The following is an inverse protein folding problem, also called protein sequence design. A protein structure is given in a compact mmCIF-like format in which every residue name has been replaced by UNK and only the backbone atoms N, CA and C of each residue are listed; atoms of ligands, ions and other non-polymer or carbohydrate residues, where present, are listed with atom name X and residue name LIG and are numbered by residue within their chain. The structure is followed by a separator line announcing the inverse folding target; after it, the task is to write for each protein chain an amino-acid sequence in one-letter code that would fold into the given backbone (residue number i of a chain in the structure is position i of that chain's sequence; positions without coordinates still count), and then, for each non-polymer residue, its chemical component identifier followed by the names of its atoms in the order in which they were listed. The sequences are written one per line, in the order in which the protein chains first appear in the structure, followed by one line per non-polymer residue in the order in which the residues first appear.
data_IF_247515586190
#
_entry.id   IF_247515586190
#
_cell.length_a   1.000
_cell.length_b   1.000
_cell.length_c   1.000
_cell.angle_alpha   90.00
_cell.angle_beta   90.00
_cell.angle_gamma   90.00
#
_symmetry.space_group_name_H-M   'P 1'
#
loop_
_entity.id
_entity.type
_entity.pdbx_description
1 polymer ?
#
# COMPACT_ATOMS: atom_id res chain seq x y z
N UNK A 1 22.36 -0.21 10.41
CA UNK A 1 21.62 0.23 9.23
C UNK A 1 21.00 1.70 9.15
N UNK A 2 21.63 2.15 8.36
CA UNK A 2 21.71 3.56 8.00
C UNK A 2 20.26 4.51 8.42
N UNK A 3 20.20 5.54 9.37
CA UNK A 3 18.45 6.15 9.44
C UNK A 3 18.07 6.42 8.51
N UNK A 4 16.73 5.67 8.15
CA UNK A 4 15.43 6.71 7.11
C UNK A 4 15.98 8.02 6.95
N UNK A 5 16.45 8.55 5.65
CA UNK A 5 16.73 9.88 5.32
C UNK A 5 15.74 10.68 5.38
N UNK A 6 14.43 10.60 4.43
CA UNK A 6 13.58 11.08 4.17
C UNK A 6 12.38 11.25 5.25
N UNK A 7 12.16 9.91 5.49
CA UNK A 7 11.31 9.87 6.76
C UNK A 7 11.70 10.75 7.99
N UNK A 8 12.85 10.31 8.36
CA UNK A 8 13.58 11.64 9.28
C UNK A 8 13.38 13.37 9.27
N UNK A 9 13.51 13.58 7.44
CA UNK A 9 13.81 14.59 7.36
C UNK A 9 12.16 15.46 7.37
N UNK A 10 11.15 15.18 7.08
CA UNK A 10 9.31 14.81 7.29
C UNK A 10 9.31 14.87 8.34
N UNK A 11 9.32 13.81 9.39
CA UNK A 11 9.27 14.12 10.61
C UNK A 11 9.48 15.61 11.44
N UNK A 12 10.94 15.64 11.17
CA UNK A 12 12.00 16.61 11.30
C UNK A 12 10.93 18.01 11.21
N UNK A 13 10.50 18.20 9.38
CA UNK A 13 10.04 19.56 8.99
C UNK A 13 8.92 19.37 9.97
N UNK A 14 7.86 18.94 10.24
CA UNK A 14 6.22 18.65 11.01
C UNK A 14 7.09 19.66 12.71
N UNK A 15 8.07 19.11 13.25
CA UNK A 15 8.20 19.57 14.35
C UNK A 15 8.60 21.00 13.99
N UNK A 16 9.80 21.25 12.89
CA UNK A 16 10.27 22.64 13.12
C UNK A 16 8.59 23.60 12.19
N UNK A 17 7.97 22.96 11.09
CA UNK A 17 7.03 23.93 11.32
C UNK A 17 6.00 23.90 12.32
N UNK A 18 5.60 23.32 13.10
CA UNK A 18 4.41 23.28 14.27
C UNK A 18 5.36 24.59 15.09
N UNK A 19 6.59 24.24 15.54
CA UNK A 19 7.59 25.08 15.90
C UNK A 19 7.43 26.82 15.38
N UNK A 20 7.36 26.63 14.50
CA UNK A 20 7.80 28.19 13.48
C UNK A 20 5.75 28.32 13.74
N UNK A 21 5.30 27.69 13.04
CA UNK A 21 3.66 28.06 13.62
C UNK A 21 2.94 28.44 14.93
N UNK A 22 3.91 28.14 16.25
CA UNK A 22 3.50 28.19 17.25
C UNK A 22 4.19 29.99 17.77
N UNK A 23 5.47 29.68 17.72
CA UNK A 23 5.77 31.50 17.71
C UNK A 23 5.24 32.36 17.02
N UNK A 24 4.82 32.21 15.81
CA UNK A 24 4.05 32.79 14.93
C UNK A 24 2.73 33.15 15.48
N UNK A 25 2.06 32.40 15.85
CA UNK A 25 0.45 32.36 16.65
C UNK A 25 0.96 33.41 17.90
N UNK A 26 1.78 32.91 18.69
CA UNK A 26 1.90 33.36 20.00
C UNK A 26 2.73 35.08 19.96
N UNK A 27 3.74 35.31 19.01
CA UNK A 27 3.87 36.64 18.83
C UNK A 27 2.38 37.58 17.85
N UNK A 28 1.90 36.94 17.15
CA UNK A 28 0.69 37.81 17.07
C UNK A 28 -0.25 38.17 18.34
N UNK A 29 -0.56 36.57 18.84
CA UNK A 29 -1.09 36.77 20.03
C UNK A 29 -0.85 37.89 20.92
N UNK A 30 0.92 38.28 21.21
CA UNK A 30 1.03 39.02 22.12
C UNK A 30 0.82 40.66 21.62
N UNK A 31 1.15 40.72 19.90
CA UNK A 31 1.17 42.22 19.21
C UNK A 31 -0.28 42.70 19.30
N UNK A 32 -1.65 41.79 19.42
CA UNK A 32 -2.89 42.12 19.70
C UNK A 32 -3.09 42.49 21.05
N UNK A 33 -2.86 41.47 22.15
CA UNK A 33 -2.70 42.30 23.58
C UNK A 33 -1.90 43.62 23.56
N UNK A 34 -1.16 43.92 22.98
CA UNK A 34 -0.20 45.41 23.02
C UNK A 34 -1.24 46.28 22.53
N UNK A 35 -2.13 46.11 21.06
CA UNK A 35 -2.56 46.73 20.75
C UNK A 35 -4.03 46.66 21.49
N UNK A 36 -4.37 46.23 22.04
CA UNK A 36 -5.95 45.61 23.10
C UNK A 36 -5.89 47.29 24.27
N UNK A 37 -4.48 46.73 24.71
CA UNK A 37 -4.25 47.40 25.84
C UNK A 37 -3.69 49.48 25.18
N UNK A 38 -3.63 49.35 24.43
CA UNK A 38 -3.65 50.85 23.76
C UNK A 38 -4.85 51.21 23.46
N UNK A 39 -6.05 50.82 23.09
CA UNK A 39 -7.32 51.35 23.14
C UNK A 39 -8.12 51.40 24.44
N UNK A 40 -8.56 52.35 24.20
CA UNK A 40 -10.07 52.65 25.30
C UNK A 40 -10.83 51.49 25.30
N UNK A 41 -11.05 50.81 26.50
CA UNK A 41 -12.42 49.58 26.45
C UNK A 41 -13.36 49.73 25.57
N UNK A 42 -13.81 49.27 24.45
CA UNK A 42 -14.78 49.13 23.96
C UNK A 42 -15.51 47.90 24.16
N UNK A 43 -16.88 47.88 24.60
CA UNK A 43 -17.43 47.02 24.69
C UNK A 43 -17.29 45.76 23.80
N UNK A 44 -16.80 45.70 22.81
CA UNK A 44 -17.17 44.31 22.13
C UNK A 44 -15.11 44.25 21.75
N UNK A 45 -14.64 44.30 22.04
CA UNK A 45 -12.89 44.14 22.11
C UNK A 45 -12.24 43.21 23.33
N UNK A 46 -13.04 41.68 22.78
CA UNK A 46 -12.62 40.40 23.15
C UNK A 46 -11.21 40.35 22.38
N UNK A 47 -10.05 39.85 22.92
CA UNK A 47 -8.95 39.30 22.66
C UNK A 47 -9.21 38.05 21.90
N UNK A 48 -8.72 37.35 20.46
CA UNK A 48 -8.97 36.26 20.30
C UNK A 48 -7.92 35.45 21.05
N UNK A 49 -8.36 34.32 21.80
CA UNK A 49 -7.14 33.20 22.57
C UNK A 49 -6.48 32.65 21.31
N UNK A 50 -5.03 32.25 21.12
CA UNK A 50 -4.43 31.76 20.63
C UNK A 50 -4.15 30.91 19.95
N UNK A 51 -5.56 30.10 20.31
CA UNK A 51 -5.89 28.67 19.45
C UNK A 51 -6.33 29.05 17.76
N UNK A 52 -7.20 30.43 18.20
CA UNK A 52 -8.10 30.99 16.95
C UNK A 52 -7.83 31.66 15.92
N UNK A 53 -6.85 31.66 16.53
CA UNK A 53 -5.54 32.61 15.39
C UNK A 53 -5.02 31.59 14.08
N UNK A 54 -4.60 32.10 13.11
CA UNK A 54 -4.71 31.37 12.16
C UNK A 54 -2.99 32.25 11.33
N UNK A 55 -2.24 31.47 10.65
CA UNK A 55 -1.06 32.67 10.09
C UNK A 55 -1.01 32.70 8.30
N UNK A 56 -1.55 33.38 8.02
CA UNK A 56 -1.34 33.31 6.74
C UNK A 56 -0.84 32.66 5.20
N UNK A 57 0.60 32.71 6.05
CA UNK A 57 1.80 31.99 5.24
C UNK A 57 1.90 30.67 5.49
N UNK A 58 1.38 30.23 6.20
CA UNK A 58 1.56 28.06 6.61
C UNK A 58 0.10 27.76 6.57
N UNK A 59 -0.74 28.21 6.90
CA UNK A 59 -2.02 27.32 6.85
C UNK A 59 -3.02 28.14 5.43
N UNK A 60 -3.77 26.69 4.88
CA UNK A 60 -4.42 27.37 3.80
C UNK A 60 -5.91 27.79 4.43
N UNK A 61 -6.62 28.38 3.78
CA UNK A 61 -7.52 28.67 3.67
C UNK A 61 -8.34 29.09 2.24
N UNK A 62 -9.30 27.22 1.98
CA UNK A 62 -9.89 27.10 0.72
C UNK A 62 -10.11 28.41 0.27
N UNK A 63 -11.49 29.24 0.86
CA UNK A 63 -12.36 29.99 0.40
C UNK A 63 -11.61 31.34 -0.46
N UNK A 64 -10.66 31.90 0.23
CA UNK A 64 -9.93 33.39 -0.10
C UNK A 64 -8.96 32.44 -1.46
N UNK A 65 -8.81 34.12 -2.16
CA UNK A 65 -7.33 33.79 -3.17
C UNK A 65 -5.77 34.06 -2.58
N UNK A 66 -5.56 33.54 -1.42
CA UNK A 66 -3.91 33.73 -0.71
C UNK A 66 -3.07 32.25 -1.49
N UNK A 67 -4.26 31.25 -2.13
CA UNK A 67 -3.65 29.88 -2.95
C UNK A 67 -2.87 30.39 -4.09
N UNK A 68 -3.47 31.18 -5.28
CA UNK A 68 -2.80 31.72 -6.64
C UNK A 68 -1.87 32.31 -6.20
N UNK A 69 -1.83 33.32 -5.08
CA UNK A 69 -0.61 33.88 -4.83
C UNK A 69 0.61 33.47 -3.78
N UNK A 70 0.30 32.25 -2.91
CA UNK A 70 1.05 31.87 -2.31
C UNK A 70 0.82 30.20 -2.20
N UNK A 71 1.40 29.23 -3.40
CA UNK A 71 1.15 28.00 -3.78
C UNK A 71 1.86 27.42 -2.91
N UNK A 72 2.84 27.69 -1.93
CA UNK A 72 3.89 27.07 -0.94
C UNK A 72 2.98 26.27 -0.17
N UNK A 73 1.76 26.88 0.50
CA UNK A 73 0.49 26.84 1.10
C UNK A 73 0.14 25.38 1.32
N UNK A 74 0.05 25.03 0.18
CA UNK A 74 -0.81 23.97 -0.38
C UNK A 74 0.65 22.74 0.16
N UNK A 75 1.51 23.16 0.23
CA UNK A 75 2.65 22.32 0.88
C UNK A 75 2.88 22.09 2.66
N UNK A 76 2.90 23.57 3.07
CA UNK A 76 3.15 23.68 4.42
C UNK A 76 2.37 23.34 5.54
N UNK A 77 0.80 23.28 5.16
CA UNK A 77 -1.00 23.09 5.62
C UNK A 77 -0.65 21.54 6.45
N UNK A 78 0.03 20.76 5.59
CA UNK A 78 0.01 19.30 5.52
C UNK A 78 1.12 18.85 6.92
N UNK A 79 2.07 19.97 7.31
CA UNK A 79 3.05 19.84 8.34
C UNK A 79 2.22 20.66 8.93
N UNK A 80 1.74 21.12 9.47
CA UNK A 80 1.15 22.03 10.69
C UNK A 80 -0.03 20.79 11.41
N UNK A 81 0.01 20.70 12.62
CA UNK A 81 -0.60 20.46 13.66
C UNK A 81 -1.25 20.99 14.55
N UNK A 82 -2.75 21.38 15.56
CA UNK A 82 -2.81 22.26 16.28
C UNK A 82 -2.97 21.57 17.67
N UNK A 83 -3.05 19.63 17.78
CA UNK A 83 -3.98 19.41 18.90
C UNK A 83 -1.93 18.36 19.28
N UNK A 84 -1.51 18.55 20.41
CA UNK A 84 0.11 17.97 20.72
C UNK A 84 -0.23 16.25 21.43
N UNK A 85 -1.52 15.86 21.29
CA UNK A 85 -1.21 14.14 21.31
C UNK A 85 -1.55 14.02 19.43
N UNK A 86 -2.45 15.30 19.35
CA UNK A 86 -2.45 14.56 17.52
C UNK A 86 -0.95 14.72 16.37
N UNK A 87 0.02 15.78 17.51
CA UNK A 87 1.31 16.15 17.20
C UNK A 87 2.33 14.11 16.83
N UNK A 88 1.92 14.00 18.57
CA UNK A 88 3.30 12.91 18.90
C UNK A 88 2.77 11.74 17.98
N UNK A 89 1.09 11.48 17.75
CA UNK A 89 0.46 10.07 16.81
C UNK A 89 0.96 10.26 15.51
N UNK A 90 1.13 11.77 14.95
CA UNK A 90 1.61 12.05 13.88
C UNK A 90 3.22 11.74 13.43
N UNK A 91 3.44 12.39 14.14
CA UNK A 91 5.37 12.25 14.14
C UNK A 91 5.79 10.86 14.42
N UNK A 92 4.89 10.19 15.64
CA UNK A 92 5.17 8.37 15.38
C UNK A 92 4.70 7.66 14.26
N UNK A 93 3.58 8.46 13.67
CA UNK A 93 3.31 7.46 12.81
C UNK A 93 4.04 7.68 11.24
N UNK A 94 4.32 8.66 10.80
CA UNK A 94 5.00 9.59 10.11
C UNK A 94 6.61 8.25 10.39
N UNK A 95 7.17 8.61 11.31
CA UNK A 95 8.51 7.88 11.45
C UNK A 95 8.68 6.31 11.27
N UNK A 96 7.87 5.77 12.01
CA UNK A 96 7.82 4.76 12.19
C UNK A 96 7.35 3.87 10.37
N UNK A 97 6.06 4.62 10.07
CA UNK A 97 5.52 3.77 8.84
C UNK A 97 6.36 4.22 7.58
N UNK A 98 6.73 5.89 7.43
CA UNK A 98 7.77 6.30 6.73
C UNK A 98 9.04 5.43 6.60
N UNK A 99 9.98 4.99 7.96
CA UNK A 99 10.97 4.24 7.92
C UNK A 99 10.34 3.06 7.28
N UNK A 100 9.45 2.43 7.31
CA UNK A 100 9.50 1.09 6.81
C UNK A 100 9.19 0.98 5.45
N UNK A 101 8.24 2.18 4.81
CA UNK A 101 8.20 2.65 3.13
C UNK A 101 9.59 3.17 2.86
N UNK A 102 10.25 3.80 3.07
CA UNK A 102 11.46 4.12 2.52
C UNK A 102 12.31 3.29 2.20
N UNK A 103 12.81 2.20 3.00
CA UNK A 103 13.47 0.72 3.45
C UNK A 103 13.26 0.28 2.54
N UNK A 104 11.60 0.01 1.65
CA UNK A 104 11.23 -0.80 0.30
C UNK A 104 10.71 -0.06 -0.47
N UNK A 105 10.92 0.74 -0.76
CA UNK A 105 10.89 1.87 -1.95
C UNK A 105 12.48 2.96 -2.44
N UNK A 106 13.12 2.94 -1.49
CA UNK A 106 13.98 3.81 -1.76
C UNK A 106 13.63 5.49 -1.02
N UNK A 107 14.88 6.34 -0.46
CA UNK A 107 14.30 7.87 -0.42
C UNK A 107 13.66 8.72 -1.38
N UNK A 108 13.84 8.74 -2.83
CA UNK A 108 13.66 9.07 -3.94
C UNK A 108 12.06 8.99 -4.26
N UNK A 109 11.39 7.66 -4.21
CA UNK A 109 10.01 7.62 -4.99
C UNK A 109 9.57 7.47 -3.66
N UNK A 110 9.70 7.27 -2.12
CA UNK A 110 9.00 7.63 -1.24
C UNK A 110 8.49 8.61 -1.05
N UNK A 111 9.69 10.02 -1.01
CA UNK A 111 9.69 11.56 -0.94
C UNK A 111 8.54 11.95 -2.25
N UNK A 112 8.76 11.70 -3.19
CA UNK A 112 7.75 11.50 -4.65
C UNK A 112 6.40 11.70 -4.39
N UNK A 113 6.08 10.23 -3.49
CA UNK A 113 4.63 9.57 -2.89
C UNK A 113 3.95 10.98 -1.75
N UNK A 114 4.48 10.94 -1.07
CA UNK A 114 4.95 12.28 0.13
C UNK A 114 3.83 13.28 -0.97
N UNK A 115 5.12 14.17 -1.50
CA UNK A 115 4.67 15.53 -1.72
C UNK A 115 3.32 14.97 -3.11
N UNK A 116 2.91 14.18 -3.71
CA UNK A 116 1.72 13.69 -4.58
C UNK A 116 0.79 13.92 -3.36
N UNK A 117 1.05 13.17 -2.86
CA UNK A 117 -0.01 12.93 -2.06
C UNK A 117 -0.57 13.95 -0.93
N UNK A 118 0.33 14.82 -0.04
CA UNK A 118 0.03 16.40 0.19
C UNK A 118 -0.80 17.26 -0.73
N UNK A 119 0.12 17.73 -1.64
CA UNK A 119 -0.39 18.55 -2.89
C UNK A 119 -1.88 17.91 -3.95
N UNK A 120 -1.87 17.14 -3.93
CA UNK A 120 -3.39 16.32 -4.44
C UNK A 120 -4.33 16.85 -3.71
N UNK A 121 -4.15 16.21 -2.19
CA UNK A 121 -5.19 16.21 -0.96
C UNK A 121 -5.41 17.54 -0.83
N UNK A 122 -4.61 18.72 -0.64
CA UNK A 122 -4.68 19.97 -0.58
C UNK A 122 -5.57 20.53 -1.67
N UNK A 123 -5.20 20.44 -3.01
CA UNK A 123 -5.84 20.87 -4.28
C UNK A 123 -6.49 20.39 -4.61
N UNK A 124 -7.09 18.56 -4.01
CA UNK A 124 -9.02 18.32 -4.18
C UNK A 124 -9.83 19.03 -3.05
N UNK A 125 -8.84 19.22 -2.23
CA UNK A 125 -9.97 19.70 -0.78
C UNK A 125 -10.41 21.47 -0.94
N UNK A 126 -8.96 22.05 -1.69
CA UNK A 126 -9.16 23.47 -2.52
C UNK A 126 -10.39 23.51 -3.58
N UNK A 127 -10.32 22.96 -4.30
CA UNK A 127 -11.71 22.43 -5.36
C UNK A 127 -13.16 22.28 -4.93
N UNK A 128 -12.82 21.44 -3.75
CA UNK A 128 -14.17 21.02 -3.35
C UNK A 128 -14.72 21.94 -2.24
N UNK A 129 -13.61 23.11 -1.63
CA UNK A 129 -14.50 24.16 -0.97
C UNK A 129 -14.87 25.31 -2.50
N UNK A 130 -14.21 25.44 -3.31
CA UNK A 130 -14.51 26.72 -4.05
C UNK A 130 -16.12 25.74 -4.68
N UNK A 131 -15.96 24.70 -5.07
CA UNK A 131 -17.66 24.43 -5.60
C UNK A 131 -18.61 24.73 -4.27
N UNK A 132 -18.84 24.46 -3.40
CA UNK A 132 -19.63 24.61 -2.41
C UNK A 132 -20.00 26.37 -2.25
N UNK A 133 -18.37 26.79 -2.61
CA UNK A 133 -18.79 28.36 -2.36
C UNK A 133 -19.49 29.07 -3.49
N UNK A 134 -19.59 28.23 -4.99
CA UNK A 134 -20.08 28.69 -6.17
C UNK A 134 -21.42 28.21 -5.79
N UNK A 135 -21.51 26.98 -5.09
CA UNK A 135 -22.92 27.22 -4.81
C UNK A 135 -23.61 27.38 -3.50
N UNK A 136 -23.34 28.27 -3.24
CA UNK A 136 -23.55 29.31 -2.13
C UNK A 136 -23.78 28.36 -0.69
N UNK A 137 -23.51 27.29 -0.68
CA UNK A 137 -23.33 26.71 0.76
C UNK A 137 -22.40 26.48 1.96
N UNK A 138 -22.09 27.86 1.92
CA UNK A 138 -20.93 28.48 2.79
C UNK A 138 -21.14 28.55 4.45
N UNK A 139 -20.90 27.74 5.20
CA UNK A 139 -20.73 28.61 6.70
C UNK A 139 -20.39 29.95 6.71
N UNK A 140 -20.67 30.79 7.55
CA UNK A 140 -20.34 32.10 7.89
C UNK A 140 -18.80 31.91 8.08
N UNK A 141 -17.94 31.24 8.64
CA UNK A 141 -16.42 31.31 8.71
C UNK A 141 -16.08 30.15 7.89
N UNK A 142 -14.53 30.31 6.81
CA UNK A 142 -14.30 29.52 6.29
C UNK A 142 -12.85 28.59 7.09
N UNK A 143 -13.00 27.44 6.82
CA UNK A 143 -12.75 26.42 7.27
C UNK A 143 -11.24 26.54 7.12
N UNK A 144 -10.24 26.47 8.08
CA UNK A 144 -8.61 26.44 8.19
C UNK A 144 -8.27 24.86 7.95
N UNK A 145 -7.52 24.99 7.26
CA UNK A 145 -6.86 23.63 6.60
C UNK A 145 -5.49 23.96 7.30
N UNK A 146 -5.20 22.71 8.35
CA UNK A 146 -3.64 22.61 9.11
C UNK A 146 -3.87 21.26 9.65
N UNK A 147 -3.22 20.00 8.93
CA UNK A 147 -2.99 19.21 9.32
C UNK A 147 -2.36 17.61 9.05
N UNK A 148 -2.00 17.00 9.64
CA UNK A 148 -0.68 16.43 9.30
C UNK A 148 -1.54 14.96 8.57
N UNK A 149 -2.84 14.60 8.85
CA UNK A 149 -3.75 13.57 8.43
C UNK A 149 -3.71 12.69 7.39
N UNK A 150 -3.25 13.90 5.70
CA UNK A 150 -3.26 13.37 4.63
C UNK A 150 -1.95 12.84 4.81
N UNK A 151 -0.77 12.59 5.14
CA UNK A 151 0.68 12.15 5.26
C UNK A 151 0.50 10.49 5.96
N UNK A 152 -0.39 10.95 7.80
CA UNK A 152 -0.81 9.76 7.57
C UNK A 152 -1.30 8.34 7.44
N UNK A 153 -2.43 9.36 6.26
CA UNK A 153 -3.47 8.58 5.75
C UNK A 153 -2.63 7.66 4.77
N UNK A 154 -2.35 8.48 4.02
CA UNK A 154 -1.34 8.13 2.90
C UNK A 154 -0.42 7.03 3.17
N UNK A 155 0.38 7.09 4.30
CA UNK A 155 1.40 6.13 4.47
C UNK A 155 0.64 4.92 4.43
N UNK A 156 -0.41 4.89 5.71
CA UNK A 156 -1.41 3.67 6.00
C UNK A 156 -1.61 3.24 4.92
N UNK A 157 -2.15 3.26 3.71
CA UNK A 157 -2.68 2.80 2.52
C UNK A 157 -1.32 1.95 1.60
N UNK A 158 -0.53 2.82 2.05
CA UNK A 158 1.05 2.27 1.61
C UNK A 158 1.20 1.18 2.03
N UNK A 159 1.52 1.19 3.33
CA UNK A 159 1.50 0.03 4.46
C UNK A 159 0.90 -1.10 4.36
N UNK A 160 -0.70 -1.02 4.11
CA UNK A 160 -1.22 -1.87 3.85
C UNK A 160 -0.80 -2.46 1.98
N UNK A 161 -0.54 -1.56 0.69
CA UNK A 161 -0.07 -1.97 -0.27
C UNK A 161 0.99 -3.51 -0.05
N UNK A 162 1.80 -3.36 0.94
CA UNK A 162 3.50 -3.96 1.14
C UNK A 162 2.52 -5.30 2.03
N UNK A 163 2.28 -5.07 3.15
CA UNK A 163 1.88 -6.05 4.41
C UNK A 163 0.19 -6.66 4.36
N UNK A 164 -0.33 -6.80 3.48
CA UNK A 164 -1.81 -6.63 3.68
C UNK A 164 -2.16 -7.76 5.00
N UNK A 165 -1.48 -9.18 4.69
CA UNK A 165 -1.83 -10.15 5.38
C UNK A 165 -1.27 -10.36 6.66
N UNK A 166 -0.71 -9.61 7.23
CA UNK A 166 -0.61 -9.62 8.53
C UNK A 166 -1.61 -9.09 9.75
N UNK A 167 -1.40 -9.67 10.87
CA UNK A 167 -2.02 -9.39 12.13
C UNK A 167 -1.14 -8.25 13.29
N UNK A 168 -1.87 -7.07 13.26
CA UNK A 168 -1.10 -6.22 14.93
C UNK A 168 -2.17 -6.88 15.43
N UNK A 169 -1.36 -7.93 16.69
CA UNK A 169 -1.47 -8.71 17.98
C UNK A 169 -1.14 -7.24 18.82
N UNK A 170 -2.37 -6.70 19.34
CA UNK A 170 -2.34 -5.70 20.49
C UNK A 170 -2.84 -6.66 21.75
N UNK A 171 -1.92 -6.36 22.68
CA UNK A 171 -2.23 -6.40 24.36
C UNK A 171 -2.30 -7.51 24.48
N UNK A 172 -1.29 -8.52 24.83
CA UNK A 172 -0.92 -9.84 25.22
C UNK A 172 -2.03 -10.97 24.34
N UNK A 173 -2.10 -10.52 23.27
CA UNK A 173 -3.20 -11.21 22.09
C UNK A 173 -4.66 -11.22 22.25
N UNK A 174 -5.40 -9.86 22.99
CA UNK A 174 -6.62 -10.01 23.33
C UNK A 174 -7.06 -9.03 22.09
N UNK A 175 -6.64 -8.60 21.13
CA UNK A 175 -6.68 -7.80 19.91
C UNK A 175 -5.57 -8.33 18.71
N UNK A 176 -6.87 -8.69 17.79
CA UNK A 176 -6.21 -9.00 16.59
C UNK A 176 -6.69 -8.33 15.27
N UNK A 177 -6.08 -7.08 14.75
CA UNK A 177 -6.52 -6.83 13.90
C UNK A 177 -5.50 -6.81 12.46
N UNK A 178 -6.37 -6.67 11.55
CA UNK A 178 -5.78 -7.34 10.07
C UNK A 178 -5.02 -5.55 9.96
N UNK A 179 -4.04 -5.65 9.52
CA UNK A 179 -2.88 -4.83 8.81
C UNK A 179 -4.45 -3.94 7.47
N UNK A 180 -4.76 -5.15 6.70
CA UNK A 180 -5.61 -4.60 5.62
C UNK A 180 -7.16 -3.68 6.28
N UNK A 181 -7.28 -3.62 7.42
CA UNK A 181 -8.40 -2.60 7.97
C UNK A 181 -8.31 -1.60 8.73
N UNK A 182 -6.43 -1.41 8.74
CA UNK A 182 -6.18 0.10 9.26
C UNK A 182 -6.36 1.18 8.64
N UNK A 183 -6.37 2.01 7.64
CA UNK A 183 -7.07 2.98 7.08
C UNK A 183 -8.20 2.79 7.28
N UNK A 184 -8.98 2.05 7.02
CA UNK A 184 -10.25 2.44 7.08
C UNK A 184 -10.89 2.36 8.82
N UNK A 185 -10.19 1.54 9.88
CA UNK A 185 -9.95 2.22 11.43
C UNK A 185 -9.79 3.40 11.81
N UNK A 186 -8.81 3.91 11.12
CA UNK A 186 -8.43 5.13 11.32
C UNK A 186 -9.15 6.01 10.45
N UNK A 187 -9.75 5.99 9.41
CA UNK A 187 -10.66 6.80 9.13
C UNK A 187 -12.06 7.06 9.80
N UNK A 188 -12.60 5.87 10.30
CA UNK A 188 -13.70 5.72 11.35
C UNK A 188 -13.78 6.61 12.75
N UNK A 189 -12.32 6.06 13.02
CA UNK A 189 -12.18 7.01 14.29
C UNK A 189 -12.04 8.95 14.43
N UNK A 190 -11.48 9.47 12.92
CA UNK A 190 -11.53 10.23 12.69
C UNK A 190 -13.03 10.88 12.58
N UNK A 191 -13.88 10.15 11.88
CA UNK A 191 -15.06 10.39 11.80
C UNK A 191 -15.70 10.83 13.12
N UNK A 192 -15.91 9.31 13.72
CA UNK A 192 -16.19 9.79 15.28
C UNK A 192 -15.64 10.93 15.56
N UNK A 193 -14.44 11.06 15.42
CA UNK A 193 -14.33 12.59 16.14
C UNK A 193 -14.69 13.40 15.84
N UNK A 194 -14.43 13.71 14.13
CA UNK A 194 -15.81 14.71 13.86
C UNK A 194 -17.21 14.80 14.71
N UNK A 195 -17.65 13.90 14.74
CA UNK A 195 -19.11 13.87 15.44
C UNK A 195 -18.80 14.36 16.79
N UNK A 196 -18.17 14.05 17.22
CA UNK A 196 -18.07 14.94 18.81
C UNK A 196 -17.72 16.14 18.76
N UNK A 197 -16.93 16.31 17.57
CA UNK A 197 -16.03 17.62 17.67
C UNK A 197 -16.10 18.69 16.49
N UNK A 198 -17.53 19.27 16.41
CA UNK A 198 -17.44 19.86 14.97
C UNK A 198 -16.37 20.99 14.39
N UNK A 199 -15.42 20.98 14.74
CA UNK A 199 -14.11 21.45 14.20
C UNK A 199 -13.52 20.45 13.64
N UNK A 200 -13.21 19.23 14.00
CA UNK A 200 -12.56 18.00 13.25
C UNK A 200 -13.30 17.87 11.97
N UNK A 201 -14.51 18.25 11.24
CA UNK A 201 -15.06 18.05 10.11
C UNK A 201 -13.71 17.81 8.73
N UNK A 202 -13.12 19.05 9.07
CA UNK A 202 -11.78 19.06 7.88
C UNK A 202 -11.24 17.85 8.33
N UNK A 203 -10.56 16.92 9.16
CA UNK A 203 -9.40 15.69 9.35
C UNK A 203 -10.31 14.72 8.43
N UNK A 204 -11.29 14.47 8.79
CA UNK A 204 -12.13 13.34 7.94
C UNK A 204 -12.06 13.67 6.91
N UNK A 205 -12.67 14.74 6.08
CA UNK A 205 -12.81 15.29 4.54
C UNK A 205 -11.22 14.94 3.71
N UNK A 206 -10.31 15.50 4.79
CA UNK A 206 -8.85 15.52 4.24
C UNK A 206 -8.33 13.82 4.22
N UNK A 207 -8.62 13.19 5.16
CA UNK A 207 -8.49 11.32 5.20
C UNK A 207 -9.17 11.21 3.98
N UNK A 208 -10.20 10.96 3.76
CA UNK A 208 -10.99 10.99 2.41
C UNK A 208 -10.42 10.98 0.89
N UNK A 209 -10.04 12.60 1.03
CA UNK A 209 -9.12 12.59 -0.39
C UNK A 209 -7.88 11.81 -0.21
N UNK A 210 -7.19 11.83 0.86
CA UNK A 210 -5.71 11.25 0.87
C UNK A 210 -6.00 10.19 1.04
N UNK A 211 -7.09 8.91 0.82
CA UNK A 211 -6.99 7.94 1.07
C UNK A 211 -7.85 7.64 -0.38
N UNK A 212 -8.14 8.09 -1.08
CA UNK A 212 -8.63 8.03 -2.87
C UNK A 212 -7.25 8.56 -3.82
N UNK A 213 -6.75 9.43 -3.54
CA UNK A 213 -5.46 9.72 -4.02
C UNK A 213 -4.26 9.22 -3.69
N UNK A 214 -4.18 8.59 -2.69
CA UNK A 214 -3.05 7.40 -2.57
C UNK A 214 -3.24 5.94 -2.94
N UNK A 215 -4.62 5.84 -2.90
CA UNK A 215 -5.18 4.66 -2.93
C UNK A 215 -4.87 4.38 -5.07
N UNK A 216 -5.28 5.58 -5.74
CA UNK A 216 -5.22 6.09 -7.02
C UNK A 216 -3.69 5.79 -7.78
N UNK A 217 -3.04 6.74 -6.82
CA UNK A 217 -1.08 7.17 -7.53
C UNK A 217 -0.90 5.28 -7.16
N UNK A 218 -1.17 4.54 -6.32
CA UNK A 218 -0.17 3.39 -6.01
C UNK A 218 -1.35 2.08 -6.83
N UNK A 219 -2.42 2.28 -7.25
CA UNK A 219 -3.06 1.33 -8.16
C UNK A 219 -2.44 1.61 -9.69
N UNK A 220 -2.54 2.75 -10.21
CA UNK A 220 -2.07 2.99 -11.51
C UNK A 220 -0.61 3.72 -11.78
N UNK A 221 -0.04 4.82 -11.17
CA UNK A 221 0.97 5.94 -11.20
C UNK A 221 2.27 5.47 -11.09
N UNK A 222 2.46 4.47 -9.85
CA UNK A 222 3.92 4.86 -9.27
C UNK A 222 4.79 3.43 -10.17
N UNK A 223 5.17 3.97 -10.50
CA UNK A 223 6.68 3.13 -10.80
C UNK A 223 7.18 2.24 -10.20
N UNK A 224 7.98 1.04 -10.69
CA UNK A 224 8.51 0.26 -9.94
C UNK A 224 7.65 -0.95 -9.82
N UNK A 225 7.75 -2.43 -10.12
CA UNK A 225 7.35 -3.42 -9.82
C UNK A 225 7.12 -3.49 -7.93
N UNK A 226 6.11 -4.09 -7.59
CA UNK A 226 5.95 -4.68 -6.32
C UNK A 226 7.01 -6.00 -6.59
N UNK A 227 7.49 -5.99 -5.42
CA UNK A 227 9.00 -7.34 -5.64
C UNK A 227 8.46 -8.43 -5.59
N UNK A 228 7.18 -8.34 -5.91
CA UNK A 228 6.29 -9.31 -5.80
C UNK A 228 6.00 -10.08 -7.59
N UNK A 229 6.18 -9.21 -8.41
CA UNK A 229 6.39 -9.26 -10.00
C UNK A 229 7.86 -9.36 -10.64
N UNK A 230 9.08 -9.02 -9.60
CA UNK A 230 9.89 -9.13 -9.97
C UNK A 230 10.93 -10.64 -9.90
N UNK A 231 10.05 -11.43 -9.72
CA UNK A 231 10.90 -12.64 -9.19
C UNK A 231 11.45 -13.68 -11.29
N UNK A 232 10.83 -12.68 -12.15
CA UNK A 232 11.55 -13.67 -13.21
C UNK A 232 12.75 -13.01 -13.14
N UNK A 233 13.24 -13.77 -12.84
CA UNK A 233 15.30 -13.84 -13.16
C UNK A 233 15.72 -12.72 -13.91
N UNK A 234 16.57 -11.70 -13.46
CA UNK A 234 16.78 -10.71 -14.35
C UNK A 234 18.98 -11.45 -14.30
N UNK A 235 19.22 -12.40 -15.16
CA UNK A 235 19.62 -12.43 -15.81
C UNK A 235 20.85 -11.73 -17.24
N UNK A 236 21.22 -10.55 -16.95
CA UNK A 236 21.92 -9.76 -18.12
C UNK A 236 22.84 -9.59 -17.26
N UNK A 237 23.91 -10.24 -16.77
CA UNK A 237 25.04 -10.34 -16.72
C UNK A 237 25.97 -9.40 -17.56
N UNK A 238 25.98 -7.83 -17.82
CA UNK A 238 26.80 -7.22 -18.50
C UNK A 238 28.45 -6.84 -17.99
N UNK A 239 29.03 -7.98 -18.50
CA UNK A 239 30.38 -8.16 -17.72
C UNK A 239 31.22 -8.04 -19.55
N UNK A 240 32.28 -6.66 -19.59
CA UNK A 240 32.50 -5.91 -21.33
C UNK A 240 33.92 -7.25 -22.27
N UNK A 241 33.82 -8.33 -21.56
CA UNK A 241 34.94 -9.08 -21.69
C UNK A 241 34.87 -10.45 -21.86
N UNK A 242 34.15 -11.09 -21.92
CA UNK A 242 34.02 -12.41 -22.32
C UNK A 242 32.46 -12.85 -23.39
N UNK A 243 33.41 -13.48 -24.24
CA UNK A 243 32.26 -14.16 -25.40
C UNK A 243 31.63 -15.30 -24.95
N UNK A 244 30.41 -15.13 -24.39
CA UNK A 244 29.35 -16.31 -24.24
C UNK A 244 29.39 -17.33 -25.07
N UNK A 245 29.19 -18.38 -24.47
CA UNK A 245 29.13 -19.73 -25.48
C UNK A 245 28.07 -19.50 -26.69
N UNK A 246 27.86 -19.76 -27.48
CA UNK A 246 26.70 -19.86 -29.21
C UNK A 246 25.34 -20.83 -28.50
N UNK A 247 24.54 -19.81 -27.37
CA UNK A 247 23.41 -20.62 -27.39
C UNK A 247 22.53 -19.31 -26.39
N UNK A 248 22.71 -17.97 -26.38
CA UNK A 248 22.25 -17.21 -25.87
C UNK A 248 20.50 -16.81 -27.03
N UNK A 249 19.40 -16.28 -25.98
CA UNK A 249 18.25 -15.93 -26.97
C UNK A 249 18.33 -14.82 -27.19
N UNK A 250 19.46 -14.00 -27.88
CA UNK A 250 19.54 -12.91 -27.83
C UNK A 250 17.89 -11.74 -28.22
N UNK A 251 17.15 -12.47 -28.02
CA UNK A 251 15.97 -11.24 -28.13
C UNK A 251 14.61 -11.69 -27.18
N UNK A 252 15.27 -11.86 -25.95
CA UNK A 252 14.06 -11.25 -24.85
C UNK A 252 13.78 -9.78 -24.76
N UNK A 253 13.06 -8.86 -25.69
CA UNK A 253 12.19 -7.82 -25.91
C UNK A 253 11.61 -8.27 -24.22
N UNK A 254 12.41 -7.47 -22.98
CA UNK A 254 11.77 -7.45 -22.20
C UNK A 254 10.38 -5.93 -22.71
N UNK A 255 8.96 -6.36 -22.69
CA UNK A 255 8.09 -5.11 -22.46
C UNK A 255 8.24 -3.69 -21.79
N UNK A 256 9.11 -2.93 -22.31
CA UNK A 256 8.55 -1.82 -22.14
C UNK A 256 7.65 -0.75 -21.37
N UNK A 257 6.79 -1.72 -21.85
CA UNK A 257 4.82 -1.65 -20.88
C UNK A 257 4.79 -2.37 -20.13
N UNK A 258 5.63 -2.40 -19.04
CA UNK A 258 5.54 -3.29 -18.18
C UNK A 258 4.29 -2.26 -17.04
N UNK A 259 3.22 -2.74 -16.69
CA UNK A 259 1.82 -2.10 -15.94
C UNK A 259 2.93 -1.44 -14.58
N UNK A 260 2.52 -0.05 -15.35
CA UNK A 260 2.68 0.90 -14.17
C UNK A 260 1.80 0.52 -12.84
N UNK A 261 2.01 0.98 -11.24
CA UNK A 261 1.27 0.86 -10.48
C UNK A 261 0.71 -0.85 -9.83
N UNK A 262 0.08 -1.26 -8.69
CA UNK A 262 -0.05 -2.32 -8.31
C UNK A 262 -1.40 -2.38 -8.76
N UNK A 263 -1.72 -3.82 -9.65
CA UNK A 263 -3.26 -4.21 -9.92
C UNK A 263 -3.38 -5.47 -9.82
N UNK A 264 -3.11 -6.03 -8.07
CA UNK A 264 -3.17 -7.07 -7.44
C UNK A 264 -4.67 -6.93 -6.98
N UNK A 265 -5.78 -8.21 -6.56
CA UNK A 265 -6.49 -7.98 -6.30
C UNK A 265 -6.99 -8.26 -4.57
N UNK A 266 -5.67 -7.98 -4.14
CA UNK A 266 -5.53 -8.16 -2.66
C UNK A 266 -5.32 -6.52 -2.43
N UNK A 267 -5.09 -5.35 -3.18
CA UNK A 267 -5.07 -3.90 -3.44
C UNK A 267 -5.62 -3.55 -3.86
N UNK A 268 -7.43 -4.00 -4.57
CA UNK A 268 -8.68 -3.60 -4.98
C UNK A 268 -9.65 -2.64 -3.73
N UNK A 269 -10.13 -1.49 -4.87
CA UNK A 269 -10.67 -0.98 -3.48
C UNK A 269 -11.41 -1.17 -2.46
N UNK A 270 -12.40 -2.62 -3.07
CA UNK A 270 -13.36 -3.27 -1.83
C UNK A 270 -12.95 -3.99 -0.48
N UNK A 271 -11.38 -4.35 -1.01
CA UNK A 271 -10.54 -4.92 0.58
C UNK A 271 -10.20 -4.14 1.07
N UNK A 272 -10.45 -2.68 1.17
CA UNK A 272 -10.04 -1.56 2.62
C UNK A 272 -10.97 -1.87 3.82
N UNK A 273 -12.22 -2.51 2.84
CA UNK A 273 -13.71 -2.16 4.02
C UNK A 273 -14.25 -3.63 4.75
N UNK A 274 -14.83 -3.62 5.54
CA UNK A 274 -15.40 -4.67 5.76
C UNK A 274 -16.12 -5.45 5.21
N UNK A 275 -16.25 -6.83 4.95
CA UNK A 275 -17.30 -7.75 3.91
C UNK A 275 -18.35 -7.30 3.96
N UNK A 276 -19.19 -6.33 4.81
CA UNK A 276 -20.74 -6.00 4.31
C UNK A 276 -20.51 -4.71 3.02
N UNK A 277 -19.30 -3.48 3.73
CA UNK A 277 -19.21 -2.58 2.59
C UNK A 277 -18.87 -2.85 1.69
N UNK A 278 -17.70 -3.64 1.82
CA UNK A 278 -16.67 -3.70 0.71
C UNK A 278 -17.56 -4.88 -0.57
N UNK A 279 -18.33 -5.57 -0.18
CA UNK A 279 -19.77 -6.35 -1.11
C UNK A 279 -20.33 -4.99 -1.93
N UNK A 280 -20.40 -3.65 -1.62
CA UNK A 280 -21.47 -2.56 -2.04
C UNK A 280 -20.36 -1.85 -2.64
N UNK A 281 -19.23 -1.51 -2.26
CA UNK A 281 -17.65 -0.82 -2.88
C UNK A 281 -17.43 -1.54 -3.96
N UNK A 282 -17.28 -3.05 -4.07
CA UNK A 282 -17.38 -3.73 -4.82
C UNK A 282 -17.87 -3.45 -6.10
N UNK A 283 -19.43 -3.82 -6.21
CA UNK A 283 -20.33 -3.38 -7.26
C UNK A 283 -20.24 -1.90 -7.77
N UNK A 284 -19.89 -1.15 -7.20
CA UNK A 284 -19.42 0.20 -7.70
C UNK A 284 -18.57 0.58 -8.34
N UNK A 285 -17.39 -0.18 -7.85
CA UNK A 285 -16.37 0.25 -8.44
C UNK A 285 -15.92 -1.16 -9.83
N UNK A 286 -16.58 -2.03 -9.82
CA UNK A 286 -17.01 -2.69 -10.81
C UNK A 286 -17.69 -2.25 -11.57
N UNK A 287 -18.81 -1.45 -11.33
CA UNK A 287 -19.37 -0.61 -12.13
C UNK A 287 -18.12 0.45 -13.26
N UNK A 288 -17.67 0.95 -12.34
CA UNK A 288 -16.80 2.31 -12.96
C UNK A 288 -15.61 1.85 -13.68
N UNK A 289 -14.89 0.52 -12.85
CA UNK A 289 -13.81 -0.20 -13.87
C UNK A 289 -14.78 -0.52 -15.32
N UNK A 290 -15.89 -1.56 -15.26
CA UNK A 290 -16.45 -1.69 -16.57
C UNK A 290 -16.53 -0.41 -17.53
N UNK A 291 -16.96 1.00 -16.95
CA UNK A 291 -17.50 1.99 -17.54
C UNK A 291 -15.82 2.23 -18.35
N UNK A 292 -14.68 2.79 -17.32
CA UNK A 292 -13.34 2.61 -17.41
C UNK A 292 -13.25 2.16 -19.13
N UNK A 293 -12.91 0.92 -19.00
CA UNK A 293 -12.82 -0.21 -19.79
C UNK A 293 -13.13 -0.03 -21.51
N UNK A 294 -14.55 0.09 -21.10
CA UNK A 294 -15.35 0.31 -22.31
C UNK A 294 -14.83 2.00 -22.78
N UNK A 295 -14.49 2.94 -22.01
CA UNK A 295 -13.96 4.21 -22.84
C UNK A 295 -12.27 3.81 -23.43
N UNK A 296 -11.77 3.07 -23.15
CA UNK A 296 -10.40 2.30 -23.61
C UNK A 296 -9.26 2.86 -22.68
N UNK A 297 -9.93 3.88 -21.42
CA UNK A 297 -9.01 4.31 -20.40
C UNK A 297 -7.65 3.02 -19.95
N UNK A 298 -8.57 1.60 -19.52
CA UNK A 298 -7.61 0.72 -19.07
C UNK A 298 -8.06 -0.72 -19.50
N UNK A 299 -7.23 -1.76 -19.41
CA UNK A 299 -6.94 -2.50 -20.40
C UNK A 299 -7.74 -3.38 -19.38
N UNK A 300 -8.69 -4.59 -19.14
CA UNK A 300 -9.13 -5.54 -18.19
C UNK A 300 -7.86 -6.52 -18.40
N UNK A 301 -7.13 -6.84 -18.99
CA UNK A 301 -5.78 -8.12 -19.33
C UNK A 301 -5.03 -7.85 -18.02
N UNK A 302 -4.87 -6.58 -17.77
CA UNK A 302 -3.53 -5.97 -17.12
C UNK A 302 -4.72 -6.10 -15.38
N UNK A 303 -5.43 -6.70 -15.31
CA UNK A 303 -5.75 -6.67 -13.58
C UNK A 303 -5.68 -8.36 -13.70
N UNK A 304 -5.69 -9.23 -14.58
CA UNK A 304 -6.13 -10.38 -14.47
C UNK A 304 -4.74 -10.53 -14.21
N UNK A 305 -4.31 -11.10 -12.67
CA UNK A 305 -3.45 -11.33 -12.35
C UNK A 305 -3.42 -12.23 -10.83
N UNK A 306 -3.50 -13.27 -11.19
CA UNK A 306 -3.27 -15.30 -9.77
C UNK A 306 -4.49 -14.53 -8.60
N UNK A 307 -5.73 -15.74 -9.13
CA UNK A 307 -6.22 -16.13 -8.02
C UNK A 307 -5.52 -17.21 -7.45
N UNK A 308 -4.94 -17.10 -5.90
CA UNK A 308 -4.25 -18.48 -5.50
C UNK A 308 -5.12 -19.25 -5.08
N UNK A 309 -6.69 -18.82 -5.72
CA UNK A 309 -7.64 -20.15 -5.39
C UNK A 309 -8.32 -20.81 -6.50
N UNK A 310 -8.34 -20.07 -7.69
CA UNK A 310 -8.71 -20.96 -8.94
C UNK A 310 -8.17 -22.52 -9.40
N UNK A 311 -8.77 -23.65 -8.95
CA UNK A 311 -8.12 -24.46 -9.80
C UNK A 311 -9.24 -24.15 -10.87
N UNK A 312 -8.32 -24.34 -12.21
CA UNK A 312 -9.08 -24.29 -13.54
C UNK A 312 -10.61 -24.94 -13.26
N UNK A 313 -11.42 -24.48 -13.08
CA UNK A 313 -12.71 -25.22 -14.17
C UNK A 313 -12.24 -24.99 -15.41
N UNK A 314 -12.23 -26.32 -15.74
CA UNK A 314 -12.15 -26.80 -17.04
C UNK A 314 -13.09 -27.10 -17.84
N UNK A 315 -13.33 -26.04 -18.26
CA UNK A 315 -15.07 -25.43 -19.45
C UNK A 315 -14.53 -26.48 -20.30
N UNK A 316 -14.85 -27.61 -20.60
CA UNK A 316 -15.12 -28.54 -21.46
C UNK A 316 -13.88 -28.95 -22.31
N UNK A 317 -13.14 -29.41 -22.07
CA UNK A 317 -12.20 -30.23 -23.03
C UNK A 317 -12.16 -32.12 -22.72
N UNK A 318 -12.76 -32.71 -23.52
CA UNK A 318 -13.22 -34.08 -23.29
C UNK A 318 -11.54 -34.57 -22.85
N UNK A 319 -11.62 -35.28 -22.35
CA UNK A 319 -10.80 -37.26 -22.16
C UNK A 319 -9.97 -37.60 -23.13
N UNK A 320 -8.72 -37.37 -22.92
CA UNK A 320 -7.55 -38.54 -23.46
C UNK A 320 -6.55 -38.09 -22.18
N UNK A 321 -6.52 -38.66 -21.25
CA UNK A 321 -5.85 -38.83 -20.07
C UNK A 321 -4.57 -39.50 -20.14
N UNK A 322 -3.90 -39.90 -21.59
CA UNK A 322 -2.92 -39.70 -21.92
C UNK A 322 -2.26 -39.45 -23.22
N UNK A 323 -1.96 -38.50 -23.35
CA UNK A 323 -1.15 -37.56 -24.37
C UNK A 323 0.61 -37.40 -24.19
N UNK A 324 0.92 -37.93 -24.01
CA UNK A 324 2.95 -37.73 -24.07
C UNK A 324 2.86 -37.23 -25.41
N UNK A 325 3.90 -35.76 -25.11
CA UNK A 325 4.56 -34.69 -25.57
C UNK A 325 5.70 -35.57 -26.64
N UNK A 326 5.13 -36.13 -27.83
CA UNK A 326 6.43 -36.47 -28.67
C UNK A 326 7.10 -35.34 -28.64
N UNK A 327 8.51 -35.23 -28.06
CA UNK A 327 10.05 -34.81 -27.97
C UNK A 327 10.18 -34.72 -29.39
N UNK A 328 10.32 -34.21 -30.58
CA UNK A 328 10.84 -33.12 -31.69
C UNK A 328 12.53 -34.02 -31.94
N UNK A 329 12.78 -35.56 -31.78
CA UNK A 329 14.15 -35.85 -31.81
C UNK A 329 14.09 -37.64 -32.10
N UNK A 330 13.01 -38.30 -32.01
CA UNK A 330 13.52 -39.48 -31.51
C UNK A 330 12.51 -40.64 -32.47
N UNK A 331 13.13 -40.31 -33.77
CA UNK A 331 11.70 -41.08 -34.93
C UNK A 331 12.58 -42.33 -35.26
N UNK A 332 13.56 -42.92 -34.38
CA UNK A 332 13.91 -44.02 -34.71
C UNK A 332 14.47 -44.81 -33.60
N UNK A 333 12.97 -45.56 -32.83
CA UNK A 333 13.13 -46.38 -31.70
C UNK A 333 12.01 -47.65 -31.70
N UNK A 334 11.52 -48.56 -32.56
CA UNK A 334 10.19 -49.44 -32.66
C UNK A 334 10.16 -49.81 -31.77
N UNK A 335 8.54 -49.65 -31.07
CA UNK A 335 8.06 -50.15 -29.76
C UNK A 335 7.62 -51.78 -30.26
N UNK A 336 8.64 -52.47 -29.00
CA UNK A 336 8.03 -53.89 -28.83
C UNK A 336 6.49 -53.89 -28.24
N UNK A 337 5.91 -54.68 -28.65
CA UNK A 337 4.90 -55.43 -27.55
C UNK A 337 4.68 -55.82 -26.15
N UNK A 338 4.51 -55.27 -25.06
CA UNK A 338 4.33 -55.79 -24.25
C UNK A 338 3.14 -56.14 -23.85
N UNK A 339 2.92 -57.61 -24.29
CA UNK A 339 1.39 -58.29 -23.75
C UNK A 339 1.76 -59.49 -22.57
N UNK A 340 2.81 -59.83 -21.97
CA UNK A 340 2.96 -61.39 -21.59
C UNK A 340 3.75 -61.56 -20.03
N UNK A 341 4.22 -60.02 -19.39
CA UNK A 341 4.53 -59.74 -17.98
C UNK A 341 3.79 -59.19 -16.62
N UNK A 342 2.82 -58.87 -17.30
CA UNK A 342 1.41 -58.66 -16.35
C UNK A 342 1.37 -59.57 -15.36
N UNK A 343 0.66 -60.84 -16.21
CA UNK A 343 0.54 -62.15 -15.21
C UNK A 343 1.48 -62.51 -15.16
N UNK A 344 2.44 -62.88 -14.32
CA UNK A 344 3.56 -63.07 -13.86
C UNK A 344 3.37 -62.19 -11.97
N UNK A 345 2.79 -61.40 -12.92
CA UNK A 345 2.79 -60.06 -11.29
C UNK A 345 1.43 -60.30 -10.19
N UNK A 346 0.41 -61.04 -10.64
CA UNK A 346 -0.58 -61.15 -9.97
C UNK A 346 -1.08 -62.72 -9.49
N UNK A 347 0.24 -63.71 -9.42
CA UNK A 347 0.05 -65.03 -8.81
C UNK A 347 -0.67 -65.24 -7.38
N UNK A 348 -1.88 -65.49 -7.45
CA UNK A 348 -2.37 -66.06 -6.31
C UNK A 348 -2.74 -67.42 -6.34
N UNK A 349 -2.11 -68.75 -5.76
CA UNK A 349 -1.96 -69.19 -4.51
C UNK A 349 -0.94 -70.42 -4.14
N UNK A 350 -0.74 -71.04 -3.12
CA UNK A 350 -0.20 -70.81 -2.17
C UNK A 350 0.98 -71.52 -1.74
N UNK A 351 1.65 -71.15 -0.40
CA UNK A 351 2.35 -71.86 0.97
C UNK A 351 3.76 -71.32 1.42
N UNK A 352 3.57 -71.68 3.02
CA UNK A 352 4.18 -71.22 3.87
C UNK A 352 5.10 -71.21 4.17
N UNK A 353 5.72 -70.32 4.66
CA UNK A 353 7.69 -70.10 5.56
C UNK A 353 8.34 -68.40 4.55
N UNK A 354 8.40 -67.63 5.45
CA UNK A 354 9.80 -66.83 5.30
C UNK A 354 9.61 -65.70 6.45
N UNK A 355 10.01 -66.91 7.60
CA UNK A 355 10.14 -65.67 8.95
C UNK A 355 11.95 -65.45 8.83
N UNK A 356 13.03 -66.05 8.68
CA UNK A 356 14.04 -66.47 8.86
C UNK A 356 14.95 -65.57 7.49
N UNK A 357 14.57 -65.42 6.89
CA UNK A 357 15.72 -64.60 5.65
C UNK A 357 15.16 -63.13 5.78
N UNK A 358 15.05 -62.14 6.45
CA UNK A 358 15.11 -61.03 7.15
C UNK A 358 16.09 -61.31 8.12
N UNK A 359 16.06 -61.83 8.82
CA UNK A 359 16.73 -61.75 10.02
C UNK A 359 18.51 -61.83 10.11
N UNK A 360 18.46 -62.56 9.06
CA UNK A 360 20.17 -63.04 8.26
C UNK A 360 20.35 -61.83 7.63
N UNK A 361 19.96 -60.56 6.84
CA UNK A 361 20.12 -59.64 6.60
C UNK A 361 20.70 -58.20 7.54
N UNK A 362 19.91 -58.13 8.16
CA UNK A 362 19.89 -57.08 9.45
C UNK A 362 21.04 -57.54 10.32
N UNK A 363 21.79 -58.88 10.93
CA UNK A 363 23.02 -59.19 11.59
C UNK A 363 24.01 -58.83 10.89
N UNK A 364 23.85 -59.19 9.31
CA UNK A 364 25.01 -58.82 8.21
C UNK A 364 25.22 -57.08 8.52
N UNK A 365 23.98 -56.25 7.93
CA UNK A 365 24.39 -55.05 8.56
C UNK A 365 24.74 -54.20 9.77
N UNK A 366 24.32 -55.03 10.44
CA UNK A 366 24.81 -54.41 12.35
C UNK A 366 26.25 -54.70 12.16
N UNK A 367 26.82 -56.01 11.78
CA UNK A 367 27.83 -56.19 11.86
C UNK A 367 29.01 -55.29 10.56
N UNK A 368 28.93 -54.81 9.64
CA UNK A 368 29.28 -53.65 9.20
C UNK A 368 29.32 -52.33 9.60
N UNK A 369 28.47 -52.24 10.44
CA UNK A 369 28.44 -50.60 11.09
C UNK A 369 29.33 -50.82 12.42
N UNK A 370 29.50 -51.60 13.51
CA UNK A 370 30.39 -51.85 14.08
C UNK A 370 31.56 -51.76 13.43
N UNK A 371 32.40 -52.31 12.70
CA UNK A 371 33.58 -52.09 11.77
C UNK A 371 34.16 -50.80 11.35
N UNK A 372 33.22 -50.27 11.47
CA UNK A 372 33.33 -48.76 10.58
C UNK A 372 33.41 -47.83 12.06
N UNK A 373 33.69 -48.15 13.52
CA UNK A 373 33.30 -46.94 14.73
C UNK A 373 34.70 -47.96 15.43
N UNK A 374 35.39 -48.90 15.27
CA UNK A 374 37.14 -49.19 15.55
C UNK A 374 38.05 -48.47 14.30
#
# INVERSE_FOLDING_TARGET
MNPPKVASIVTVAVLLLLLLNAMLKYYTYFLLIVAAHKQEPTLDSEVPHPHDLYVPFLTFIPTRLPVALRPWVLLTASFIEESFIGLALAAASIFYLGWYLEARWGARAFAKFVLIAVLACNMALYFWYATKNAFGQLSSVPPVVSSTTPIVMACLVAVKQRIANHYIILYKNLLRIKVTFVPFSWYVLLVLAGLIWPDWHILHCEALAAFAISWTYLRFFKDGANERQSYLIPFSIKTPHVEAPMASPTNLKFDENLPKGDRSDLFALSTFFPSYLGLLVKKLSDAVFNFAVRQGLLNAKDFVGHDEDDEPHVGGINSKLFSLSRLKGAENVGMVPAGDRFKSFFGMNPQDESSDSIKLSMDKRRKLAIRQLE
#
